data_IF_554113544800
#
_entry.id   IF_554113544800
#
_cell.length_a   1.000
_cell.length_b   1.000
_cell.length_c   1.000
_cell.angle_alpha   90.00
_cell.angle_beta   90.00
_cell.angle_gamma   90.00
#
_symmetry.space_group_name_H-M   'P 1'
#
loop_
_entity.id
_entity.type
_entity.pdbx_description
1 polymer ?
#
# COMPACT_ATOMS: atom_id res chain seq x y z
N UNK A 1 -53.49 14.78 -19.73
CA UNK A 1 -51.94 15.03 -19.94
C UNK A 1 -51.64 14.09 -21.01
N UNK A 2 -50.46 14.74 -21.85
CA UNK A 2 -50.26 14.07 -22.65
C UNK A 2 -49.12 13.84 -23.04
N UNK A 3 -49.09 12.28 -22.02
CA UNK A 3 -47.96 11.15 -21.95
C UNK A 3 -47.00 11.16 -23.27
N UNK A 4 -46.49 11.89 -24.14
CA UNK A 4 -45.67 11.32 -24.91
C UNK A 4 -44.91 10.27 -23.86
N UNK A 5 -44.77 9.22 -24.30
CA UNK A 5 -44.22 8.05 -24.12
C UNK A 5 -42.89 7.99 -24.74
N UNK A 6 -41.44 8.42 -23.75
CA UNK A 6 -40.43 8.80 -24.26
C UNK A 6 -39.96 6.75 -24.51
N UNK A 7 -38.75 6.72 -24.99
CA UNK A 7 -38.36 6.12 -25.58
C UNK A 7 -37.41 5.22 -24.39
N UNK A 8 -37.08 3.83 -24.09
CA UNK A 8 -36.76 3.49 -22.66
C UNK A 8 -35.20 4.16 -22.84
N UNK A 9 -34.55 4.23 -24.01
CA UNK A 9 -32.89 4.35 -24.04
C UNK A 9 -32.98 5.49 -24.16
N UNK A 10 -33.81 6.39 -24.47
CA UNK A 10 -33.90 8.31 -24.86
C UNK A 10 -33.23 8.45 -23.11
N UNK A 11 -32.44 9.71 -23.45
CA UNK A 11 -31.07 10.28 -22.67
C UNK A 11 -32.30 10.95 -21.32
N UNK A 12 -33.49 11.87 -21.52
CA UNK A 12 -34.34 11.83 -20.64
C UNK A 12 -34.87 10.89 -19.84
N UNK A 13 -34.91 9.90 -19.86
CA UNK A 13 -35.13 8.94 -18.90
C UNK A 13 -34.13 8.43 -18.29
N UNK A 14 -33.47 8.14 -19.08
CA UNK A 14 -31.59 7.81 -18.48
C UNK A 14 -30.55 8.39 -17.56
N UNK A 15 -30.57 9.71 -18.22
CA UNK A 15 -29.47 10.35 -17.61
C UNK A 15 -29.49 10.98 -16.11
N UNK A 16 -30.85 10.82 -15.33
CA UNK A 16 -31.02 10.96 -13.94
C UNK A 16 -30.25 9.59 -13.23
N UNK A 17 -30.98 8.26 -13.60
CA UNK A 17 -30.12 7.53 -13.28
C UNK A 17 -28.42 7.02 -12.98
N UNK A 18 -28.21 7.36 -14.30
CA UNK A 18 -26.50 7.15 -14.41
C UNK A 18 -25.70 8.57 -13.25
N UNK A 19 -26.02 9.66 -13.51
CA UNK A 19 -25.87 10.67 -12.39
C UNK A 19 -25.74 10.13 -10.74
N UNK A 20 -26.87 9.16 -10.67
CA UNK A 20 -27.14 8.99 -9.10
C UNK A 20 -26.15 7.92 -8.84
N UNK A 21 -25.89 6.91 -9.92
CA UNK A 21 -24.85 5.29 -10.33
C UNK A 21 -23.41 6.63 -9.89
N UNK A 22 -23.12 7.40 -10.80
CA UNK A 22 -21.96 7.96 -10.42
C UNK A 22 -21.82 8.86 -8.61
N UNK A 23 -22.54 9.18 -8.42
CA UNK A 23 -22.53 9.99 -6.85
C UNK A 23 -22.39 8.57 -6.11
N UNK A 24 -23.13 7.39 -6.49
CA UNK A 24 -23.44 6.39 -5.54
C UNK A 24 -21.21 5.52 -5.59
N UNK A 25 -21.06 5.67 -6.37
CA UNK A 25 -19.47 5.09 -6.85
C UNK A 25 -19.00 5.82 -6.36
N UNK A 26 -18.88 7.33 -6.67
CA UNK A 26 -17.84 8.03 -5.63
C UNK A 26 -18.03 8.43 -4.11
N UNK A 27 -19.08 7.76 -3.88
CA UNK A 27 -19.34 7.56 -1.81
C UNK A 27 -18.60 6.60 -1.61
N UNK A 28 -19.22 5.40 -2.58
CA UNK A 28 -18.29 3.75 -2.14
C UNK A 28 -16.92 3.71 -2.35
N UNK A 29 -16.27 4.53 -3.63
CA UNK A 29 -14.95 4.68 -3.27
C UNK A 29 -14.30 5.49 -2.32
N UNK A 30 -14.81 6.74 -2.17
CA UNK A 30 -14.29 7.17 -0.65
C UNK A 30 -14.80 6.67 0.40
N UNK A 31 -15.50 5.66 0.96
CA UNK A 31 -15.48 4.60 2.08
C UNK A 31 -14.34 3.95 1.37
N UNK A 32 -14.14 2.92 0.69
CA UNK A 32 -13.38 1.91 0.26
C UNK A 32 -11.58 2.53 0.60
N UNK A 33 -11.39 3.94 0.39
CA UNK A 33 -10.42 4.62 0.45
C UNK A 33 -9.99 4.89 2.07
N UNK A 34 -11.36 5.08 2.72
CA UNK A 34 -11.12 5.21 3.99
C UNK A 34 -11.12 4.18 5.19
N UNK A 35 -11.87 3.26 4.20
CA UNK A 35 -11.28 1.45 4.80
C UNK A 35 -9.75 1.04 4.44
N UNK A 36 -8.87 1.47 3.92
CA UNK A 36 -7.87 1.50 3.58
C UNK A 36 -6.66 2.25 3.93
N UNK A 37 -6.84 3.44 4.45
CA UNK A 37 -5.86 4.56 5.30
C UNK A 37 -6.51 3.86 6.74
N UNK A 38 -7.57 3.16 7.14
CA UNK A 38 -8.07 2.76 8.25
C UNK A 38 -6.51 1.52 8.47
N UNK A 39 -7.18 0.76 8.08
CA UNK A 39 -6.51 -0.61 7.67
C UNK A 39 -5.31 -0.14 7.54
N UNK A 40 -3.96 0.15 6.40
CA UNK A 40 -2.96 0.90 6.92
C UNK A 40 -2.48 1.36 8.28
N UNK A 41 -3.50 2.59 8.63
CA UNK A 41 -3.25 3.04 10.14
C UNK A 41 -3.05 2.25 11.00
N UNK A 42 -3.56 1.10 10.74
CA UNK A 42 -3.77 -0.42 11.93
C UNK A 42 -2.70 -0.97 12.15
N UNK A 43 -1.60 -1.20 11.38
CA UNK A 43 -0.67 -1.90 11.14
C UNK A 43 0.74 -1.39 10.97
N UNK A 44 1.28 -0.78 12.66
CA UNK A 44 2.28 -0.02 12.59
C UNK A 44 3.60 -0.88 12.49
N UNK A 45 4.45 -0.05 11.57
CA UNK A 45 6.12 -0.59 11.30
C UNK A 45 6.54 -0.33 11.90
N UNK A 46 6.47 -1.65 13.44
CA UNK A 46 7.52 -1.47 14.71
C UNK A 46 8.22 -2.85 14.50
N UNK A 47 9.55 -2.06 14.53
CA UNK A 47 10.64 -3.37 15.00
C UNK A 47 11.21 -3.54 15.89
N UNK A 48 11.80 -4.39 16.27
CA UNK A 48 12.37 -4.54 17.57
C UNK A 48 13.86 -3.92 17.14
N UNK A 49 14.21 -3.77 16.29
CA UNK A 49 15.33 -2.59 15.63
C UNK A 49 14.91 -1.78 14.64
N UNK A 50 15.86 -0.31 15.42
CA UNK A 50 14.90 0.85 14.31
C UNK A 50 15.84 0.53 13.10
N UNK A 51 14.31 1.14 12.00
CA UNK A 51 15.24 0.66 10.83
C UNK A 51 15.85 2.26 10.13
N UNK A 52 16.95 1.95 9.11
CA UNK A 52 17.29 2.71 8.42
C UNK A 52 15.84 3.67 7.97
N UNK A 53 16.54 5.16 7.22
CA UNK A 53 15.66 5.90 7.04
C UNK A 53 15.22 5.62 5.33
N UNK A 54 16.31 5.12 4.86
CA UNK A 54 15.99 4.41 3.58
C UNK A 54 15.33 2.88 3.56
N UNK A 55 15.61 1.88 4.53
CA UNK A 55 14.97 1.04 4.93
C UNK A 55 13.30 1.12 5.09
N UNK A 56 13.12 2.50 5.46
CA UNK A 56 11.94 2.81 6.44
C UNK A 56 11.01 3.67 5.26
N UNK A 57 11.55 4.06 4.07
CA UNK A 57 11.07 4.41 3.04
C UNK A 57 10.53 3.62 2.14
N UNK A 58 11.29 2.74 1.96
CA UNK A 58 10.96 1.57 1.46
C UNK A 58 9.91 0.12 1.79
N UNK A 59 9.55 0.48 2.61
CA UNK A 59 8.63 -0.43 3.38
C UNK A 59 7.17 0.32 3.30
N UNK A 60 7.93 1.61 3.62
CA UNK A 60 6.28 2.25 3.98
C UNK A 60 5.36 2.36 2.61
N UNK A 61 6.30 2.36 1.37
CA UNK A 61 5.96 2.63 0.39
C UNK A 61 5.47 1.45 -0.33
N UNK A 62 6.15 -0.35 -0.10
CA UNK A 62 5.30 -0.93 -0.26
C UNK A 62 4.05 -1.60 0.33
N UNK A 63 3.94 -1.29 1.40
CA UNK A 63 3.07 -1.38 2.26
C UNK A 63 1.80 -0.66 1.91
N UNK A 64 2.07 0.71 1.55
CA UNK A 64 1.13 1.98 0.91
C UNK A 64 0.86 1.02 -0.46
N UNK A 65 1.50 1.09 -0.86
CA UNK A 65 1.25 0.56 -2.32
C UNK A 65 0.15 -0.93 -2.71
N UNK A 66 0.69 -1.90 -1.44
CA UNK A 66 0.03 -3.19 -1.50
C UNK A 66 -1.20 -2.81 -0.87
N UNK A 67 -1.65 -2.36 0.07
CA UNK A 67 -2.84 -1.82 0.57
C UNK A 67 -3.88 -0.52 -0.17
N UNK A 68 -3.32 -0.55 -0.97
CA UNK A 68 -3.99 0.65 -2.20
C UNK A 68 -4.32 -0.31 -3.48
N UNK A 69 -3.51 -1.48 -3.63
CA UNK A 69 -4.09 -2.45 -4.66
C UNK A 69 -4.97 -2.90 -4.51
N UNK A 70 -4.81 -3.39 -2.88
CA UNK A 70 -6.17 -4.17 -2.37
C UNK A 70 -7.23 -3.95 -2.26
N UNK A 71 -7.17 -2.10 -2.12
CA UNK A 71 -8.50 -1.28 -1.77
C UNK A 71 -9.34 -1.58 -3.35
N UNK A 72 -8.58 -1.62 -4.15
CA UNK A 72 -8.68 -1.08 -5.72
C UNK A 72 -9.22 -2.89 -5.87
N UNK A 73 -8.48 -3.47 -5.82
CA UNK A 73 -9.17 -5.02 -6.61
C UNK A 73 -10.09 -5.26 -5.32
N UNK A 74 -10.40 -5.26 -4.57
CA UNK A 74 -11.61 -5.26 -3.07
C UNK A 74 -12.85 -4.62 -3.83
N UNK A 75 -12.65 -3.39 -4.26
CA UNK A 75 -14.17 -2.69 -5.01
C UNK A 75 -13.98 -3.10 -6.70
N UNK A 76 -13.48 -3.45 -7.58
CA UNK A 76 -13.17 -4.30 -8.62
C UNK A 76 -13.86 -5.56 -8.32
N UNK A 77 -13.65 -6.19 -7.71
CA UNK A 77 -14.32 -7.85 -7.39
C UNK A 77 -16.02 -7.18 -7.25
N UNK A 78 -16.45 -6.34 -5.87
CA UNK A 78 -17.94 -6.30 -5.50
C UNK A 78 -18.50 -5.55 -7.24
N UNK A 79 -18.08 -4.68 -7.70
CA UNK A 79 -18.73 -4.14 -8.99
C UNK A 79 -18.76 -5.50 -9.85
N UNK A 80 -18.03 -6.31 -10.43
CA UNK A 80 -17.99 -7.69 -11.32
C UNK A 80 -19.21 -8.21 -10.38
N UNK A 81 -19.26 -8.36 -9.30
CA UNK A 81 -20.26 -9.55 -8.27
C UNK A 81 -21.48 -8.64 -8.74
N UNK A 82 -21.88 -7.68 -8.68
CA UNK A 82 -23.07 -6.59 -8.97
C UNK A 82 -23.69 -6.94 -10.14
N UNK A 83 -22.50 -6.64 -10.94
CA UNK A 83 -23.00 -7.38 -12.77
C UNK A 83 -23.14 -8.61 -12.63
N UNK A 84 -22.53 -9.16 -12.52
CA UNK A 84 -23.06 -10.67 -12.96
C UNK A 84 -24.43 -11.11 -12.13
N UNK A 85 -24.70 -10.48 -10.63
CA UNK A 85 -25.80 -10.82 -10.03
C UNK A 85 -26.88 -10.16 -11.08
N UNK A 86 -27.08 -9.22 -11.45
CA UNK A 86 -28.32 -8.41 -12.35
C UNK A 86 -28.02 -8.57 -13.95
N UNK A 87 -27.44 -9.34 -14.42
CA UNK A 87 -27.47 -10.50 -15.91
C UNK A 87 -28.10 -11.79 -15.10
N UNK A 88 -27.34 -12.97 -14.27
CA UNK A 88 -27.99 -14.21 -13.67
C UNK A 88 -29.85 -13.81 -13.60
N UNK A 89 -29.76 -12.97 -12.49
CA UNK A 89 -31.35 -12.74 -11.45
C UNK A 89 -31.91 -11.72 -12.92
N UNK A 90 -31.59 -11.49 -13.86
CA UNK A 90 -32.56 -10.65 -14.71
C UNK A 90 -32.87 -9.29 -14.32
N UNK A 91 -32.37 -8.86 -13.50
CA UNK A 91 -32.80 -8.01 -12.56
C UNK A 91 -33.43 -6.26 -13.11
N UNK A 92 -34.80 -6.18 -13.16
CA UNK A 92 -35.82 -5.22 -13.56
C UNK A 92 -35.17 -3.43 -13.72
N UNK A 93 -34.76 -2.79 -14.75
CA UNK A 93 -35.18 -1.28 -14.89
C UNK A 93 -36.09 -0.87 -14.49
N UNK A 94 -36.16 0.60 -13.98
CA UNK A 94 -37.44 0.93 -13.85
C UNK A 94 -38.03 1.60 -15.04
N UNK A 95 -37.38 2.04 -15.71
CA UNK A 95 -37.25 2.52 -17.29
C UNK A 95 -37.75 1.52 -18.66
N UNK A 96 -37.77 0.24 -18.53
CA UNK A 96 -38.01 -0.83 -19.23
C UNK A 96 -37.05 -0.92 -20.26
N UNK A 97 -35.68 -0.39 -20.15
CA UNK A 97 -34.58 -0.81 -21.01
C UNK A 97 -34.29 -2.14 -21.22
N UNK A 98 -34.11 -2.78 -20.59
CA UNK A 98 -34.06 -4.97 -20.53
C UNK A 98 -35.04 -5.67 -20.70
N UNK A 99 -36.32 -5.35 -19.82
CA UNK A 99 -37.22 -5.66 -19.49
C UNK A 99 -38.71 -4.50 -19.74
N UNK A 100 -40.06 -4.96 -20.55
CA UNK A 100 -40.85 -4.45 -20.53
C UNK A 100 -42.01 -5.02 -20.74
N UNK A 101 -43.10 -4.50 -19.83
CA UNK A 101 -44.12 -5.14 -19.43
C UNK A 101 -45.46 -4.74 -20.46
N UNK A 102 -45.61 -5.88 -20.87
CA UNK A 102 -47.23 -5.28 -21.78
C UNK A 102 -48.67 -6.13 -20.92
N UNK A 103 -49.47 -5.28 -21.35
CA UNK A 103 -50.95 -5.98 -21.01
C UNK A 103 -51.25 -6.86 -21.79
N UNK A 104 -51.85 -7.98 -21.50
CA UNK A 104 -52.21 -9.44 -22.72
C UNK A 104 -53.64 -9.47 -22.22
N UNK A 105 -54.10 -9.51 -23.04
CA UNK A 105 -55.54 -10.19 -22.73
C UNK A 105 -55.66 -11.61 -23.40
N UNK A 106 -56.43 -12.39 -22.15
CA UNK A 106 -56.93 -14.02 -22.84
C UNK A 106 -57.40 -13.90 -23.27
N UNK A 107 -57.92 -14.69 -24.46
CA UNK A 107 -59.15 -14.86 -25.38
C UNK A 107 -60.35 -15.43 -24.34
N UNK A 108 -61.24 -14.46 -24.18
CA UNK A 108 -62.43 -14.78 -24.19
C UNK A 108 -62.38 -14.04 -22.76
N UNK A 109 -62.83 -13.07 -22.17
CA UNK A 109 -62.89 -12.68 -20.57
C UNK A 109 -62.42 -12.95 -19.36
N UNK A 110 -60.89 -13.38 -19.86
CA UNK A 110 -60.20 -13.55 -18.87
C UNK A 110 -59.58 -12.29 -18.02
N UNK A 111 -59.33 -12.19 -16.95
CA UNK A 111 -58.52 -10.76 -16.73
C UNK A 111 -57.11 -10.51 -17.26
N UNK A 112 -57.04 -9.25 -17.16
CA UNK A 112 -55.80 -8.76 -18.29
C UNK A 112 -54.91 -8.93 -16.89
N UNK A 113 -53.87 -10.03 -17.49
CA UNK A 113 -52.38 -9.88 -16.67
C UNK A 113 -50.94 -8.86 -17.47
N UNK A 114 -50.29 -8.88 -16.65
CA UNK A 114 -48.88 -8.31 -17.18
C UNK A 114 -48.09 -9.59 -17.60
N UNK A 115 -47.33 -9.15 -19.05
CA UNK A 115 -46.49 -10.65 -19.15
C UNK A 115 -45.54 -8.81 -19.62
N UNK A 116 -44.40 -9.83 -19.00
CA UNK A 116 -43.10 -9.40 -19.43
C UNK A 116 -42.06 -10.07 -20.33
N UNK A 117 -41.90 -8.85 -21.42
CA UNK A 117 -40.70 -9.30 -22.20
C UNK A 117 -39.28 -8.68 -21.87
N UNK A 118 -38.52 -9.60 -22.55
CA UNK A 118 -37.07 -9.14 -22.74
C UNK A 118 -37.16 -8.15 -23.75
N UNK A 119 -36.38 -7.14 -24.21
CA UNK A 119 -36.05 -6.28 -24.79
C UNK A 119 -34.90 -6.40 -25.97
N UNK A 120 -35.03 -6.29 -27.05
CA UNK A 120 -34.52 -6.26 -27.92
C UNK A 120 -34.16 -4.98 -28.98
N UNK A 121 -32.90 -5.11 -29.34
CA UNK A 121 -32.18 -3.70 -29.81
C UNK A 121 -31.62 -4.34 -31.44
N UNK A 122 -32.48 -3.57 -32.44
CA UNK A 122 -31.22 -3.99 -33.45
C UNK A 122 -30.65 -2.63 -33.95
N UNK A 123 -29.54 -2.75 -33.91
CA UNK A 123 -28.44 -1.20 -34.18
C UNK A 123 -28.79 -1.47 -35.79
N UNK A 124 -28.39 -0.01 -36.06
CA UNK A 124 -28.19 0.13 -37.53
C UNK A 124 -26.47 -0.64 -38.13
N UNK A 125 -26.89 -1.09 -39.54
CA UNK A 125 -25.68 -2.04 -40.11
C UNK A 125 -25.62 -3.42 -38.93
N UNK A 126 -26.37 -4.07 -38.29
CA UNK A 126 -26.31 -5.14 -37.71
C UNK A 126 -27.57 -6.16 -38.31
N UNK A 127 -27.51 -7.26 -38.51
CA UNK A 127 -28.25 -8.06 -39.09
C UNK A 127 -29.27 -8.93 -37.69
N UNK A 128 -28.13 -8.95 -36.84
CA UNK A 128 -28.76 -9.22 -35.16
C UNK A 128 -29.25 -8.49 -34.36
N UNK A 129 -30.45 -8.56 -33.33
CA UNK A 129 -30.68 -7.76 -32.64
C UNK A 129 -30.10 -8.48 -31.34
N UNK A 130 -29.46 -7.42 -30.67
CA UNK A 130 -29.15 -7.36 -29.26
C UNK A 130 -30.30 -7.89 -28.04
N UNK A 131 -30.24 -8.60 -27.70
CA UNK A 131 -31.13 -9.05 -26.38
C UNK A 131 -30.38 -8.40 -25.23
N UNK A 132 -31.27 -7.46 -24.28
CA UNK A 132 -30.94 -6.95 -22.75
C UNK A 132 -30.91 -8.03 -21.85
N UNK A 133 -30.93 -9.38 -22.09
CA UNK A 133 -31.08 -10.56 -21.02
C UNK A 133 -30.31 -11.45 -21.15
N UNK A 134 -29.70 -11.75 -22.37
CA UNK A 134 -28.63 -12.79 -22.53
C UNK A 134 -27.41 -11.93 -23.19
N UNK A 135 -27.11 -11.06 -23.86
CA UNK A 135 -25.81 -10.23 -24.33
C UNK A 135 -25.34 -9.46 -23.40
N UNK A 136 -24.16 -9.58 -23.01
CA UNK A 136 -23.81 -8.60 -21.72
C UNK A 136 -23.11 -7.32 -22.19
N UNK A 137 -23.80 -6.38 -23.34
CA UNK A 137 -23.51 -5.14 -23.68
C UNK A 137 -24.38 -5.11 -25.05
N UNK A 138 -24.79 -4.14 -24.63
CA UNK A 138 -26.07 -3.36 -25.77
C UNK A 138 -25.65 -1.87 -26.27
N UNK A 139 -24.20 -1.58 -26.35
CA UNK A 139 -24.21 0.19 -26.48
C UNK A 139 -23.96 0.51 -27.48
N UNK A 140 -24.86 1.67 -26.73
CA UNK A 140 -25.16 2.85 -28.36
C UNK A 140 -25.06 3.94 -27.79
N UNK A 141 -24.71 5.06 -28.83
CA UNK A 141 -24.87 6.37 -28.45
C UNK A 141 -26.19 6.97 -27.69
N UNK A 142 -25.99 7.78 -26.24
CA UNK A 142 -26.73 8.35 -26.08
C UNK A 142 -27.58 9.54 -27.17
N UNK A 143 -28.44 9.50 -26.71
CA UNK A 143 -29.23 10.38 -27.92
C UNK A 143 -31.16 10.82 -27.30
N UNK A 144 -31.35 12.07 -28.08
CA UNK A 144 -32.65 12.13 -27.61
C UNK A 144 -33.53 11.85 -29.22
N UNK A 145 -34.87 10.93 -28.66
CA UNK A 145 -35.41 10.29 -29.96
C UNK A 145 -36.67 10.77 -29.91
N UNK A 146 -37.03 10.89 -31.04
CA UNK A 146 -38.47 11.47 -31.79
C UNK A 146 -39.37 10.34 -31.34
N UNK A 147 -40.01 9.51 -30.69
CA UNK A 147 -40.60 8.49 -30.86
C UNK A 147 -42.09 8.56 -30.92
N UNK A 148 -42.54 8.48 -32.28
CA UNK A 148 -43.90 8.22 -32.41
C UNK A 148 -44.79 7.20 -32.90
N UNK A 149 -44.21 5.83 -32.77
CA UNK A 149 -44.52 4.53 -32.75
C UNK A 149 -45.13 3.80 -31.51
N UNK A 150 -46.04 2.84 -31.84
CA UNK A 150 -46.29 1.69 -30.78
C UNK A 150 -45.41 0.82 -31.43
N UNK A 151 -44.26 0.33 -30.25
CA UNK A 151 -44.00 -0.44 -30.64
C UNK A 151 -44.55 -2.32 -30.13
N UNK A 152 -44.45 -3.33 -31.16
CA UNK A 152 -44.69 -4.36 -31.32
C UNK A 152 -43.82 -4.92 -30.40
N UNK A 153 -44.13 -5.64 -29.27
CA UNK A 153 -43.80 -6.64 -28.26
C UNK A 153 -42.17 -5.96 -27.82
N UNK A 154 -41.76 -5.48 -27.43
CA UNK A 154 -40.53 -5.11 -26.42
C UNK A 154 -39.34 -5.07 -27.74
N UNK A 155 -39.70 -5.10 -29.09
CA UNK A 155 -38.84 -5.13 -30.32
C UNK A 155 -38.19 -3.53 -30.84
N UNK A 156 -36.59 -3.50 -30.60
CA UNK A 156 -36.58 -1.51 -30.95
C UNK A 156 -35.80 -1.79 -32.35
N UNK A 157 -36.18 -1.22 -33.44
CA UNK A 157 -35.47 -1.09 -34.38
C UNK A 157 -34.90 0.47 -34.52
N UNK A 158 -33.22 0.52 -33.97
CA UNK A 158 -33.10 1.78 -34.55
C UNK A 158 -32.65 2.07 -36.31
N UNK A 159 -32.59 1.46 -37.15
CA UNK A 159 -32.45 1.61 -38.34
C UNK A 159 -34.05 2.47 -39.03
N UNK A 160 -35.16 2.48 -37.73
CA UNK A 160 -36.38 3.51 -38.10
C UNK A 160 -35.93 4.09 -36.39
N UNK A 161 -35.84 4.19 -35.68
CA UNK A 161 -35.26 5.15 -34.23
C UNK A 161 -34.55 5.88 -34.59
N UNK A 162 -34.29 6.66 -35.21
CA UNK A 162 -33.24 8.06 -35.55
C UNK A 162 -32.97 8.96 -34.21
N UNK A 163 -32.03 9.10 -33.75
CA UNK A 163 -31.72 10.45 -32.40
C UNK A 163 -31.49 11.37 -33.32
N UNK A 164 -32.56 12.07 -32.77
CA UNK A 164 -31.61 13.84 -33.57
C UNK A 164 -31.50 14.80 -32.95
N UNK A 165 -30.72 14.61 -31.88
CA UNK A 165 -29.50 14.68 -30.97
C UNK A 165 -28.47 13.65 -30.40
N UNK A 166 -27.62 13.95 -30.76
CA UNK A 166 -26.43 12.42 -29.53
C UNK A 166 -25.29 13.27 -28.55
N UNK A 167 -25.05 12.76 -28.12
CA UNK A 167 -24.04 13.47 -26.97
C UNK A 167 -22.74 12.47 -26.87
N UNK A 168 -21.55 13.62 -27.10
CA UNK A 168 -20.53 12.87 -27.14
C UNK A 168 -20.11 12.06 -25.59
N UNK A 169 -18.98 11.35 -25.75
CA UNK A 169 -19.25 10.48 -24.50
C UNK A 169 -20.31 9.88 -23.52
N UNK A 170 -21.49 10.22 -24.04
CA UNK A 170 -22.55 9.63 -23.20
C UNK A 170 -22.67 8.25 -23.61
N UNK A 171 -23.21 7.06 -23.07
CA UNK A 171 -23.21 6.02 -24.05
C UNK A 171 -24.86 5.41 -23.22
N UNK A 172 -25.44 4.31 -24.14
CA UNK A 172 -26.41 3.65 -23.17
C UNK A 172 -26.36 1.82 -23.36
N UNK A 173 -26.98 1.64 -22.22
CA UNK A 173 -27.00 -0.05 -22.50
C UNK A 173 -27.97 -0.61 -21.51
N UNK A 174 -28.47 -1.89 -21.68
CA UNK A 174 -29.23 -2.46 -21.15
C UNK A 174 -29.45 -1.87 -19.67
N UNK A 175 -28.73 -2.04 -18.96
CA UNK A 175 -28.83 -1.79 -17.33
C UNK A 175 -27.66 -0.29 -17.04
N UNK A 176 -29.14 0.87 -16.35
CA UNK A 176 -27.84 2.31 -16.10
C UNK A 176 -26.74 1.83 -15.77
N UNK A 177 -26.35 0.94 -14.92
CA UNK A 177 -24.73 1.09 -14.38
C UNK A 177 -23.74 0.24 -15.19
N UNK A 178 -24.21 -0.36 -16.40
CA UNK A 178 -23.72 -0.49 -17.55
C UNK A 178 -23.35 0.51 -18.66
N UNK A 179 -24.18 1.15 -18.85
CA UNK A 179 -24.37 2.38 -19.61
C UNK A 179 -23.41 3.61 -18.86
N UNK A 180 -23.50 3.82 -17.69
CA UNK A 180 -22.44 4.42 -16.76
C UNK A 180 -21.19 4.74 -16.84
N UNK A 181 -21.09 2.79 -17.20
CA UNK A 181 -19.67 2.87 -17.26
C UNK A 181 -19.03 2.69 -18.50
N UNK A 182 -19.88 2.44 -19.63
CA UNK A 182 -19.49 2.93 -20.84
C UNK A 182 -19.47 3.82 -21.57
N UNK A 183 -19.89 5.00 -20.59
CA UNK A 183 -20.02 6.64 -20.75
C UNK A 183 -18.53 6.82 -19.95
N UNK A 184 -17.90 8.33 -20.91
CA UNK A 184 -17.29 9.27 -20.44
C UNK A 184 -17.68 10.48 -19.69
N UNK A 185 -16.84 11.32 -19.18
CA UNK A 185 -17.07 12.84 -18.76
C UNK A 185 -17.18 13.70 -20.52
N UNK A 186 -16.81 13.78 -21.29
CA UNK A 186 -16.50 14.53 -22.22
C UNK A 186 -17.40 15.32 -22.77
N UNK A 187 -19.01 15.17 -22.60
CA UNK A 187 -19.57 15.93 -22.36
C UNK A 187 -19.77 17.47 -21.82
N UNK A 188 -19.83 16.88 -20.39
CA UNK A 188 -19.57 17.79 -19.26
C UNK A 188 -18.00 18.70 -19.23
N UNK A 189 -17.12 18.34 -20.16
CA UNK A 189 -16.02 19.80 -20.43
C UNK A 189 -16.63 20.42 -21.45
N UNK A 190 -17.68 20.57 -22.29
CA UNK A 190 -17.94 21.16 -23.26
C UNK A 190 -19.46 22.02 -22.89
N UNK A 191 -19.55 23.53 -23.12
CA UNK A 191 -20.95 24.43 -22.67
C UNK A 191 -21.57 24.18 -23.53
N UNK A 192 -21.60 23.79 -25.47
CA UNK A 192 -22.50 23.39 -25.92
C UNK A 192 -23.21 22.31 -25.63
N UNK A 193 -22.59 21.37 -25.03
CA UNK A 193 -23.21 19.85 -24.68
C UNK A 193 -24.15 20.04 -23.58
N UNK A 194 -23.71 20.86 -22.73
CA UNK A 194 -24.32 20.95 -21.48
C UNK A 194 -25.77 21.99 -21.81
N UNK A 195 -25.67 22.84 -22.59
CA UNK A 195 -26.62 23.90 -23.13
C UNK A 195 -27.64 23.07 -23.41
N UNK A 196 -27.34 21.93 -24.63
CA UNK A 196 -27.82 21.29 -25.23
C UNK A 196 -28.82 20.12 -24.46
N UNK A 197 -28.57 19.49 -23.18
CA UNK A 197 -29.19 18.87 -21.99
C UNK A 197 -30.01 19.55 -21.50
N UNK A 198 -29.46 20.72 -21.15
CA UNK A 198 -30.83 21.95 -20.03
C UNK A 198 -32.03 22.03 -20.99
N UNK A 199 -31.56 22.67 -22.96
CA UNK A 199 -32.73 22.53 -23.34
C UNK A 199 -33.45 21.75 -23.56
N UNK A 200 -32.98 20.10 -23.61
CA UNK A 200 -33.73 19.02 -23.96
C UNK A 200 -34.73 19.17 -22.85
N UNK A 201 -34.43 19.08 -21.10
CA UNK A 201 -34.83 19.15 -20.16
C UNK A 201 -35.92 20.30 -19.68
N UNK A 202 -35.84 20.97 -20.71
CA UNK A 202 -36.40 22.74 -20.64
C UNK A 202 -36.58 23.02 -19.39
N UNK A 203 -34.80 22.60 -18.98
CA UNK A 203 -34.46 23.45 -17.94
C UNK A 203 -33.24 24.87 -18.10
N UNK A 204 -34.04 25.79 -16.99
CA UNK A 204 -32.28 26.81 -16.92
C UNK A 204 -32.07 26.77 -15.57
N UNK A 205 -30.59 26.01 -15.84
CA UNK A 205 -29.87 25.83 -14.59
C UNK A 205 -28.46 26.65 -14.47
N UNK A 206 -28.00 27.52 -13.50
CA UNK A 206 -26.56 28.05 -13.43
C UNK A 206 -25.63 27.29 -13.40
N UNK A 207 -25.20 26.40 -14.20
CA UNK A 207 -23.76 25.14 -14.03
C UNK A 207 -22.69 25.75 -14.55
N UNK A 208 -21.88 25.04 -14.36
CA UNK A 208 -20.45 25.73 -14.66
C UNK A 208 -19.82 23.91 -15.54
N UNK A 209 -19.21 24.21 -16.56
CA UNK A 209 -18.77 22.97 -16.96
C UNK A 209 -17.70 22.92 -16.23
N UNK A 210 -17.58 21.40 -16.36
CA UNK A 210 -15.53 21.19 -15.84
C UNK A 210 -14.44 22.06 -16.42
N UNK A 211 -13.51 21.51 -15.81
CA UNK A 211 -12.46 22.13 -15.86
C UNK A 211 -11.23 21.51 -16.88
N UNK A 212 -11.39 21.46 -18.03
CA UNK A 212 -10.42 21.18 -18.90
C UNK A 212 -8.80 21.30 -18.97
N UNK A 213 -8.38 22.81 -18.01
CA UNK A 213 -7.25 22.91 -17.94
C UNK A 213 -6.87 22.51 -16.14
N UNK A 214 -7.81 21.61 -15.84
CA UNK A 214 -7.30 20.86 -14.35
C UNK A 214 -6.24 19.81 -14.37
N UNK A 215 -5.11 20.04 -14.13
CA UNK A 215 -4.30 18.70 -14.83
C UNK A 215 -4.92 17.20 -13.85
N UNK A 216 -5.72 16.78 -14.50
CA UNK A 216 -6.51 15.35 -14.05
C UNK A 216 -5.65 14.33 -14.64
N UNK A 217 -5.51 13.04 -13.87
CA UNK A 217 -4.74 11.91 -14.17
C UNK A 217 -6.04 11.17 -15.45
N UNK A 218 -7.22 11.46 -15.49
CA UNK A 218 -8.14 11.18 -16.08
C UNK A 218 -8.71 12.13 -17.59
N UNK A 219 -7.91 11.50 -18.52
CA UNK A 219 -8.94 12.53 -19.31
C UNK A 219 -10.23 12.72 -19.86
N UNK A 220 -10.77 13.12 -20.28
CA UNK A 220 -12.05 13.71 -20.73
C UNK A 220 -12.69 12.51 -21.26
N UNK A 221 -12.30 11.89 -22.40
CA UNK A 221 -12.59 11.27 -23.29
C UNK A 221 -12.23 9.61 -22.78
N UNK A 222 -12.01 9.52 -21.45
CA UNK A 222 -11.64 7.90 -20.68
C UNK A 222 -13.29 7.47 -19.96
N UNK A 223 -13.19 6.61 -20.21
CA UNK A 223 -14.39 5.87 -19.71
C UNK A 223 -14.53 5.42 -18.51
N UNK A 224 -15.77 5.83 -17.59
CA UNK A 224 -15.89 5.84 -16.39
C UNK A 224 -15.67 4.43 -15.76
N UNK A 225 -16.05 3.55 -16.24
CA UNK A 225 -15.00 2.02 -15.73
C UNK A 225 -13.99 2.46 -15.30
N UNK A 226 -12.75 2.62 -16.27
CA UNK A 226 -11.31 2.63 -15.76
C UNK A 226 -11.08 4.04 -14.78
N UNK A 227 -12.51 5.12 -14.64
CA UNK A 227 -12.20 6.04 -13.55
C UNK A 227 -12.32 4.94 -11.88
N UNK A 228 -13.92 4.17 -12.45
CA UNK A 228 -14.04 3.52 -11.08
C UNK A 228 -13.09 2.12 -10.49
N UNK A 229 -12.72 1.66 -11.20
CA UNK A 229 -11.49 0.66 -11.35
C UNK A 229 -10.59 1.46 -10.64
N UNK A 230 -10.56 2.43 -10.46
CA UNK A 230 -8.81 3.32 -9.66
C UNK A 230 -9.48 4.35 -8.85
N UNK A 231 -11.00 3.98 -7.98
CA UNK A 231 -11.33 4.52 -7.08
C UNK A 231 -11.53 5.80 -7.07
N UNK A 232 -11.63 6.17 -8.45
CA UNK A 232 -11.54 7.96 -8.46
C UNK A 232 -10.44 9.20 -8.12
N UNK A 233 -9.21 8.19 -8.05
CA UNK A 233 -7.82 8.83 -7.50
C UNK A 233 -7.20 9.50 -8.60
N UNK A 234 -6.74 10.73 -8.21
CA UNK A 234 -6.03 11.48 -8.82
C UNK A 234 -4.52 11.43 -8.95
N UNK A 235 -4.21 11.58 -7.62
CA UNK A 235 -2.82 11.52 -7.00
C UNK A 235 -3.03 11.14 -5.39
N UNK A 236 -2.17 9.96 -5.23
CA UNK A 236 -1.32 9.70 -3.65
C UNK A 236 -0.60 10.42 -3.35
N UNK A 237 -0.55 11.51 -2.00
CA UNK A 237 0.21 12.28 -1.42
C UNK A 237 0.22 11.40 -0.44
N UNK A 238 1.98 11.22 0.02
CA UNK A 238 2.91 10.43 1.16
C UNK A 238 3.93 11.25 1.36
N UNK A 239 3.99 11.12 2.48
CA UNK A 239 5.03 11.71 3.74
C UNK A 239 5.34 11.15 4.57
N UNK A 240 6.96 11.10 4.79
CA UNK A 240 7.30 9.86 5.43
C UNK A 240 7.99 10.87 6.59
N UNK A 241 8.13 10.45 7.70
CA UNK A 241 9.17 11.21 9.39
C UNK A 241 9.85 10.28 9.61
N UNK A 242 11.33 10.05 9.41
CA UNK A 242 12.15 9.46 9.76
C UNK A 242 12.60 9.87 11.01
N UNK A 243 12.47 11.06 11.62
CA UNK A 243 12.40 11.67 13.26
C UNK A 243 11.06 11.09 13.49
N UNK A 244 9.70 11.27 13.32
CA UNK A 244 8.85 10.57 13.80
C UNK A 244 8.93 9.06 14.13
N UNK A 245 9.34 8.61 13.29
CA UNK A 245 8.97 7.20 13.57
C UNK A 245 10.41 6.41 14.91
N UNK A 246 11.68 7.36 14.89
CA UNK A 246 12.75 7.49 15.41
C UNK A 246 12.51 7.19 16.93
N UNK A 247 11.61 8.36 17.11
CA UNK A 247 11.42 8.95 18.78
C UNK A 247 10.37 7.92 18.83
N UNK A 248 9.50 7.30 18.02
CA UNK A 248 8.49 5.99 18.70
C UNK A 248 9.20 4.40 18.75
N UNK A 249 10.16 4.22 18.07
CA UNK A 249 10.75 3.22 17.51
C UNK A 249 12.52 2.93 18.51
N UNK A 250 12.98 4.57 19.07
CA UNK A 250 14.46 4.40 19.72
C UNK A 250 14.46 3.01 20.52
N UNK A 251 15.34 2.30 21.12
CA UNK A 251 15.32 1.26 21.93
C UNK A 251 15.44 2.32 23.05
N UNK A 252 15.20 2.11 24.23
CA UNK A 252 14.95 2.43 25.56
C UNK A 252 16.37 2.27 26.00
N UNK A 253 17.40 1.58 25.76
CA UNK A 253 18.82 1.40 25.96
C UNK A 253 19.65 0.59 24.92
N UNK A 254 21.03 1.06 24.56
CA UNK A 254 21.56 0.42 23.79
C UNK A 254 22.75 -0.14 24.05
N UNK A 255 23.04 -1.63 23.67
CA UNK A 255 23.82 -2.20 24.29
C UNK A 255 25.00 -2.56 23.23
N UNK A 256 26.07 -1.94 23.47
CA UNK A 256 27.23 -2.10 22.14
C UNK A 256 27.96 -3.33 22.55
N UNK A 257 28.15 -4.05 21.55
CA UNK A 257 28.97 -5.30 21.96
C UNK A 257 30.47 -5.30 21.60
N UNK A 258 31.32 -4.85 22.39
CA UNK A 258 32.63 -4.81 21.86
C UNK A 258 33.18 -5.41 21.98
N UNK A 259 33.57 -5.98 20.51
CA UNK A 259 34.36 -7.44 20.07
C UNK A 259 35.97 -7.18 20.38
N UNK A 260 36.75 -6.66 21.03
CA UNK A 260 37.68 -6.92 21.35
C UNK A 260 38.45 -8.57 20.93
N UNK A 261 39.10 -8.16 19.49
CA UNK A 261 39.86 -9.24 18.95
C UNK A 261 40.96 -10.21 20.25
N UNK A 262 40.38 -10.67 21.36
CA UNK A 262 41.13 -11.42 22.27
C UNK A 262 42.70 -12.05 21.49
N UNK A 263 43.70 -10.69 21.29
CA UNK A 263 44.84 -11.42 20.83
C UNK A 263 45.48 -12.49 22.01
N UNK A 264 45.38 -13.60 21.81
CA UNK A 264 46.02 -14.73 23.05
C UNK A 264 47.59 -14.50 22.86
N UNK A 265 48.34 -14.19 22.11
CA UNK A 265 49.94 -14.13 21.40
C UNK A 265 50.42 -12.55 22.47
N UNK A 266 49.13 -11.73 22.35
CA UNK A 266 50.07 -10.26 23.32
C UNK A 266 49.57 -10.82 25.09
N UNK A 267 48.90 -11.51 25.09
CA UNK A 267 48.98 -12.03 26.73
C UNK A 267 50.18 -13.06 27.01
N UNK A 268 50.32 -13.59 26.02
CA UNK A 268 51.39 -14.59 26.56
C UNK A 268 52.74 -14.28 26.25
N UNK A 269 52.94 -13.50 25.25
CA UNK A 269 54.50 -12.16 24.89
C UNK A 269 54.94 -11.07 26.16
N UNK A 270 53.37 -10.81 26.79
CA UNK A 270 53.29 -10.03 27.93
C UNK A 270 53.72 -10.18 29.31
N UNK A 271 53.65 -11.43 28.93
CA UNK A 271 54.00 -13.26 30.47
C UNK A 271 55.52 -13.65 30.35
N UNK A 272 55.62 -13.75 28.82
CA UNK A 272 57.30 -14.02 28.67
C UNK A 272 57.88 -13.13 28.90
N UNK A 273 57.76 -11.59 28.60
CA UNK A 273 58.36 -10.33 28.51
C UNK A 273 58.48 -10.28 30.68
N UNK A 274 57.65 -10.56 31.28
CA UNK A 274 57.49 -10.30 32.64
C UNK A 274 58.25 -11.28 33.07
N UNK A 275 58.19 -12.60 33.37
CA UNK A 275 59.18 -13.52 33.57
C UNK A 275 60.35 -13.14 32.87
N UNK A 276 61.08 -12.99 31.93
CA UNK A 276 62.07 -13.12 31.02
C UNK A 276 63.02 -11.45 32.08
N UNK A 277 62.12 -10.35 32.00
CA UNK A 277 62.47 -9.01 32.25
C UNK A 277 62.55 -9.18 34.41
N UNK A 278 61.88 -10.04 34.69
CA UNK A 278 62.41 -9.72 35.78
C UNK A 278 63.09 -10.89 36.56
N UNK A 279 63.65 -11.80 36.03
CA UNK A 279 64.65 -12.82 36.07
C UNK A 279 66.35 -11.87 35.83
N UNK A 280 65.92 -11.06 34.66
CA UNK A 280 67.14 -10.70 34.43
C UNK A 280 67.32 -9.35 35.33
N UNK A 281 66.18 -8.81 35.75
CA UNK A 281 66.15 -7.53 36.50
C UNK A 281 66.95 -7.97 37.80
N UNK A 282 66.66 -9.20 38.57
CA UNK A 282 66.96 -9.52 39.72
C UNK A 282 68.35 -10.35 39.66
N UNK A 283 68.68 -10.65 38.35
CA UNK A 283 70.37 -10.85 38.33
C UNK A 283 71.63 -9.83 38.30
N UNK A 284 70.85 -8.90 37.97
CA UNK A 284 71.45 -7.96 37.79
C UNK A 284 71.54 -7.01 39.02
N UNK A 285 70.25 -6.80 39.34
CA UNK A 285 70.32 -5.51 40.90
C UNK A 285 71.06 -6.65 42.09
N UNK A 286 70.50 -8.08 42.13
CA UNK A 286 70.86 -8.68 43.42
C UNK A 286 72.24 -8.96 44.26
N UNK A 287 73.17 -8.70 42.79
CA UNK A 287 74.67 -8.34 43.68
C UNK A 287 75.12 -6.76 43.74
N UNK A 288 74.30 -5.89 43.37
CA UNK A 288 74.41 -4.49 43.58
C UNK A 288 73.56 -4.84 45.13
N UNK A 289 72.72 -5.07 45.44
CA UNK A 289 72.44 -5.04 46.61
C UNK A 289 72.66 -5.87 47.68
N UNK A 290 73.20 -7.17 47.33
CA UNK A 290 73.99 -7.93 48.28
C UNK A 290 75.17 -6.88 48.59
N UNK A 291 76.30 -6.01 47.88
CA UNK A 291 77.63 -5.54 47.98
C UNK A 291 76.78 -4.33 48.90
N UNK A 292 75.87 -3.52 48.95
CA UNK A 292 75.46 -2.52 50.08
C UNK A 292 75.35 -3.11 50.95
N UNK A 293 74.11 -4.20 51.71
CA UNK A 293 73.83 -4.93 52.68
C UNK A 293 75.24 -5.54 53.15
N UNK A 294 76.30 -5.88 52.94
CA UNK A 294 77.55 -6.17 53.71
C UNK A 294 78.53 -4.70 53.54
N UNK A 295 78.72 -3.98 53.01
CA UNK A 295 78.96 -2.52 53.43
C UNK A 295 78.47 -2.01 54.22
N UNK A 296 76.85 -1.74 54.86
CA UNK A 296 76.54 -1.42 56.12
C UNK A 296 76.50 -3.01 56.72
N UNK A 297 76.64 -4.06 56.48
CA UNK A 297 77.09 -4.50 57.53
C UNK A 297 78.78 -4.33 58.27
N UNK A 298 79.70 -4.03 57.68
CA UNK A 298 81.09 -3.57 57.69
C UNK A 298 81.03 -2.48 58.54
N UNK A 299 80.15 -1.21 58.31
CA UNK A 299 80.02 0.10 58.92
C UNK A 299 79.17 -0.61 60.60
N UNK A 300 78.63 -1.44 60.82
CA UNK A 300 77.90 -1.92 61.79
C UNK A 300 78.93 -2.20 62.92
N UNK A 301 79.88 -3.40 62.46
CA UNK A 301 80.83 -4.49 63.11
C UNK A 301 81.57 -3.16 63.39
N UNK A 302 82.32 -2.81 62.36
CA UNK A 302 83.47 -2.10 62.80
C UNK A 302 83.32 -0.68 64.03
N UNK A 303 82.13 -0.56 65.28
CA UNK A 303 81.62 0.09 65.69
C UNK A 303 81.82 -0.44 67.10
N UNK A 304 82.19 -1.98 67.18
CA UNK A 304 81.95 -3.16 68.54
C UNK A 304 83.36 -3.40 68.59
N UNK A 305 84.87 -2.63 68.20
CA UNK A 305 86.29 -3.36 68.51
C UNK A 305 86.93 -2.12 68.81
N UNK A 306 87.26 -1.77 70.36
CA UNK A 306 88.37 -1.45 70.91
C UNK A 306 88.86 -2.42 72.04
N UNK A 307 90.38 -2.70 71.82
CA UNK A 307 91.03 -3.68 72.32
C UNK A 307 91.15 -3.79 73.98
N UNK A 308 91.07 -4.67 74.97
CA UNK A 308 91.72 -5.38 75.81
C UNK A 308 92.56 -6.61 76.40
N UNK A 309 93.66 -6.64 76.61
CA UNK A 309 94.38 -7.94 76.34
C UNK A 309 94.19 -9.32 77.51
N UNK A 310 94.16 -10.33 77.22
CA UNK A 310 94.73 -11.32 78.01
C UNK A 310 94.68 -12.96 77.32
N UNK A 311 96.35 -13.05 77.33
CA UNK A 311 95.94 -14.24 77.15
C UNK A 311 95.68 -15.75 77.29
N UNK A 312 95.41 -16.85 76.71
CA UNK A 312 96.46 -18.42 77.13
C UNK A 312 96.34 -19.20 76.19
N UNK A 313 97.47 -19.95 75.73
CA UNK A 313 97.93 -21.37 75.59
C UNK A 313 96.49 -22.28 74.57
N UNK A 314 97.75 -22.82 73.36
CA UNK A 314 98.38 -24.25 72.85
C UNK A 314 97.33 -25.14 73.17
N UNK A 315 97.76 -26.03 71.92
CA UNK A 315 97.31 -27.42 71.63
C UNK A 315 95.57 -27.99 71.32
N UNK A 316 94.88 -28.55 70.54
CA UNK A 316 95.70 -29.68 69.48
C UNK A 316 95.37 -29.62 68.31
N UNK A 317 95.42 -30.78 67.18
CA UNK A 317 95.23 -31.12 66.07
C UNK A 317 93.55 -32.03 65.92
N UNK A 318 92.79 -31.43 65.02
CA UNK A 318 92.38 -32.94 64.51
C UNK A 318 91.88 -32.68 62.86
N UNK A 319 92.17 -33.55 62.06
CA UNK A 319 91.76 -33.71 60.48
C UNK A 319 90.68 -34.06 60.74
N UNK A 320 89.63 -33.84 59.61
CA UNK A 320 89.05 -35.10 59.02
C UNK A 320 88.57 -34.53 57.72
N UNK A 321 88.88 -34.93 56.80
CA UNK A 321 88.00 -35.65 54.92
C UNK A 321 87.02 -36.00 55.77
N UNK A 322 85.80 -35.40 54.44
CA UNK A 322 84.98 -36.14 53.99
C UNK A 322 84.14 -35.98 52.95
N UNK A 323 84.57 -36.59 51.86
CA UNK A 323 83.88 -36.26 50.49
C UNK A 323 81.96 -37.49 50.64
N UNK A 324 81.43 -37.00 49.82
CA UNK A 324 80.58 -37.72 48.38
C UNK A 324 79.38 -36.71 48.31
N UNK A 325 79.64 -36.69 46.85
CA UNK A 325 78.81 -37.00 46.01
C UNK A 325 77.28 -36.42 45.97
N UNK A 326 76.85 -35.99 44.52
CA UNK A 326 76.21 -36.16 43.07
C UNK A 326 75.15 -37.63 43.03
N UNK A 327 73.93 -36.83 43.21
CA UNK A 327 72.96 -37.68 42.30
C UNK A 327 71.84 -36.51 41.77
N UNK A 328 72.41 -36.54 40.42
CA UNK A 328 70.90 -36.59 39.28
C UNK A 328 70.70 -35.19 39.45
#
# INVERSE_FOLDING_TARGET
MNLTAFWPMDLRNTLSAMWQIIASLCRSAANSINGALTEFASEPLISYTAFSEAYLNVQFQAELEDTWQAAIDRFGRHLTIIQTIAQIDGLMTGVSTNFAGTTAMAYGDIPLYVRLWQTFYLFPGRNESCSCHNDLSCQMPAGVYLFNRTETFSFYNLNWIIANITFPGIMFDCLPFLSTFASSLACFYNQSCINTILTVYSKTINTTVLNEAASTRFPPTMILKEMVEQLFVEKILNTTSFNAYYEKCAPISCTYTYSRRFYWIYIVTTLLGLFGGLNAGLRLFVPYFIELIMILKQKLLNRTTEPQIKNCKRITTCETNMSFSLFR
#
